data_IF_706225866998
#
_entry.id   IF_706225866998
#
_cell.length_a   1.000
_cell.length_b   1.000
_cell.length_c   1.000
_cell.angle_alpha   90.00
_cell.angle_beta   90.00
_cell.angle_gamma   90.00
#
_symmetry.space_group_name_H-M   'P 1'
#
loop_
_entity.id
_entity.type
_entity.pdbx_description
1 polymer ?
#
# COMPACT_ATOMS: atom_id res chain seq x y z
N UNK A 1 31.09 -3.45 0.54
CA UNK A 1 30.77 -2.26 -0.28
C UNK A 1 29.51 -2.17 0.22
N UNK A 2 29.08 -1.00 0.98
CA UNK A 2 27.88 -0.90 1.85
C UNK A 2 27.61 -0.11 0.28
N UNK A 3 26.21 -0.24 -0.18
CA UNK A 3 25.20 -0.21 -1.14
C UNK A 3 23.96 0.77 -0.59
N UNK A 4 24.23 2.15 -0.03
CA UNK A 4 22.63 2.48 -0.06
C UNK A 4 21.94 2.49 -1.62
N UNK A 5 21.63 1.22 -1.64
CA UNK A 5 20.41 1.46 -2.93
C UNK A 5 19.13 2.73 -2.41
N UNK A 6 19.18 3.66 -2.67
CA UNK A 6 18.31 4.83 -2.77
C UNK A 6 16.86 4.06 -2.15
N UNK A 7 16.52 3.61 -0.89
CA UNK A 7 15.36 3.32 -0.70
C UNK A 7 14.29 3.94 -1.24
N UNK A 8 13.48 3.01 -2.13
CA UNK A 8 12.19 3.54 -2.82
C UNK A 8 10.91 3.15 -1.57
N UNK A 9 10.16 4.27 -2.21
CA UNK A 9 8.65 4.01 -1.26
C UNK A 9 7.57 4.56 -1.85
N UNK A 10 7.07 4.24 -2.20
CA UNK A 10 5.86 4.38 -2.47
C UNK A 10 4.67 5.18 -1.43
N UNK A 11 3.90 6.49 -1.60
CA UNK A 11 3.12 6.49 -0.60
C UNK A 11 1.96 6.92 -1.51
N UNK A 12 0.68 6.22 -1.25
CA UNK A 12 -1.03 6.39 -1.81
C UNK A 12 -1.97 6.60 -0.86
N UNK A 13 -2.44 7.45 -1.44
CA UNK A 13 -4.08 7.74 -0.92
C UNK A 13 -4.92 6.54 -1.43
N UNK A 14 -5.59 6.34 -0.87
CA UNK A 14 -7.05 4.69 -0.72
C UNK A 14 -8.22 5.38 -1.43
N UNK A 15 -8.71 6.79 -0.45
CA UNK A 15 -10.47 6.66 -1.45
C UNK A 15 -10.10 7.11 -2.60
N UNK A 16 -10.95 6.73 -3.69
CA UNK A 16 -10.66 7.01 -5.24
C UNK A 16 -9.48 7.25 -6.03
N UNK A 17 -8.42 6.48 -5.33
CA UNK A 17 -7.15 6.34 -5.80
C UNK A 17 -6.37 4.87 -6.03
N UNK A 18 -6.37 4.38 -4.91
CA UNK A 18 -5.94 2.51 -4.49
C UNK A 18 -7.22 1.97 -4.51
N UNK A 19 -7.76 2.73 -3.95
CA UNK A 19 -9.51 2.05 -3.92
C UNK A 19 -10.02 2.81 -4.98
N UNK A 20 -11.04 1.70 -5.79
CA UNK A 20 -12.13 2.54 -6.51
C UNK A 20 -13.02 3.34 -5.43
N UNK A 21 -13.48 4.28 -6.26
CA UNK A 21 -14.19 5.36 -5.59
C UNK A 21 -15.80 4.86 -5.28
N UNK A 22 -16.19 3.77 -6.47
CA UNK A 22 -17.64 2.77 -6.36
C UNK A 22 -17.55 1.88 -5.92
N UNK A 23 -17.00 1.15 -6.06
CA UNK A 23 -16.75 -0.47 -5.13
C UNK A 23 -16.02 -0.72 -4.28
N UNK A 24 -14.84 0.44 -3.97
CA UNK A 24 -13.85 -0.17 -2.54
C UNK A 24 -13.20 -0.91 -3.31
N UNK A 25 -12.95 -1.83 -4.74
CA UNK A 25 -12.28 -2.71 -5.09
C UNK A 25 -11.18 -2.36 -5.09
N UNK A 26 -10.17 -3.00 -4.74
CA UNK A 26 -8.40 -3.09 -5.27
C UNK A 26 -7.91 -3.93 -5.93
N UNK A 27 -8.37 -5.21 -6.37
CA UNK A 27 -8.29 -6.36 -6.76
C UNK A 27 -7.59 -5.88 -8.59
N UNK A 28 -8.02 -4.63 -8.83
CA UNK A 28 -7.37 -4.39 -10.19
C UNK A 28 -5.53 -3.85 -9.60
N UNK A 29 -5.34 -3.07 -8.87
CA UNK A 29 -4.40 -2.55 -8.23
C UNK A 29 -3.62 -4.04 -7.77
N UNK A 30 -4.18 -5.28 -7.48
CA UNK A 30 -3.13 -6.29 -7.01
C UNK A 30 -2.02 -6.78 -7.76
N UNK A 31 -1.86 -6.78 -9.05
CA UNK A 31 -0.70 -7.57 -9.75
C UNK A 31 0.24 -6.45 -9.83
N UNK A 32 0.28 -5.30 -9.82
CA UNK A 32 0.65 -4.31 -9.70
C UNK A 32 2.02 -4.11 -7.94
N UNK A 33 0.82 -4.06 -7.01
CA UNK A 33 1.35 -4.36 -5.79
C UNK A 33 2.27 -5.85 -5.11
N UNK A 34 1.66 -6.96 -6.48
CA UNK A 34 3.06 -7.76 -6.26
C UNK A 34 4.24 -7.61 -7.10
N UNK A 35 4.62 -6.79 -7.64
CA UNK A 35 5.75 -6.16 -8.48
C UNK A 35 6.54 -5.25 -7.57
N UNK A 36 5.57 -4.35 -6.97
CA UNK A 36 6.16 -3.49 -6.32
C UNK A 36 6.76 -4.36 -5.03
N UNK A 37 6.00 -5.78 -4.39
CA UNK A 37 6.02 -6.01 -2.99
C UNK A 37 7.52 -7.18 -3.79
N UNK A 38 7.54 -7.60 -5.37
CA UNK A 38 8.67 -8.55 -5.77
C UNK A 38 9.71 -7.54 -5.43
N UNK A 39 9.84 -6.61 -5.58
CA UNK A 39 11.09 -5.67 -6.20
C UNK A 39 11.33 -5.03 -4.84
N UNK A 40 10.47 -5.56 -3.94
CA UNK A 40 11.03 -4.86 -2.06
C UNK A 40 11.09 -3.06 -2.21
N UNK A 41 9.80 -2.65 -3.08
CA UNK A 41 9.29 -1.18 -2.64
C UNK A 41 8.10 -1.09 -2.07
N UNK A 42 7.95 -0.77 -0.67
CA UNK A 42 7.31 -1.20 -0.06
C UNK A 42 6.27 0.11 -0.49
N UNK A 43 4.90 -0.01 -0.41
CA UNK A 43 3.39 0.78 -0.43
C UNK A 43 2.94 1.18 0.42
N UNK A 44 3.51 2.57 1.11
CA UNK A 44 2.37 3.40 2.53
C UNK A 44 1.59 3.77 2.18
N UNK A 45 0.23 3.58 2.59
CA UNK A 45 -1.06 3.65 2.70
C UNK A 45 -1.17 5.42 3.22
N UNK A 46 -1.86 6.22 2.74
CA UNK A 46 -2.05 6.94 3.39
C UNK A 46 -3.76 7.49 3.45
N UNK A 47 -4.25 8.12 4.29
CA UNK A 47 -5.33 8.12 4.38
C UNK A 47 -6.10 8.92 5.63
N UNK A 48 -7.11 9.80 5.64
CA UNK A 48 -7.64 10.08 6.61
C UNK A 48 -8.52 9.34 7.82
N UNK A 49 -8.44 8.56 7.19
CA UNK A 49 -9.19 7.55 8.12
C UNK A 49 -8.65 7.18 9.39
N UNK A 50 -9.57 6.48 10.16
CA UNK A 50 -9.21 6.00 11.70
C UNK A 50 -8.22 4.97 11.70
N UNK A 51 -7.39 5.11 13.05
CA UNK A 51 -6.36 4.15 13.02
C UNK A 51 -6.34 2.66 12.83
N UNK A 52 -8.16 2.39 13.60
CA UNK A 52 -8.84 1.04 13.40
C UNK A 52 -8.95 0.61 11.91
N UNK A 53 -9.47 1.74 11.17
CA UNK A 53 -9.84 1.16 9.83
C UNK A 53 -8.37 1.03 8.63
N UNK A 54 -7.71 2.20 8.88
CA UNK A 54 -6.27 1.56 8.59
C UNK A 54 -5.85 0.35 8.78
N UNK A 55 -5.56 -0.05 9.77
CA UNK A 55 -5.30 -1.77 10.52
C UNK A 55 -6.14 -2.68 9.81
N UNK A 56 -7.89 -2.47 9.67
CA UNK A 56 -8.28 -3.32 8.81
C UNK A 56 -8.11 -3.23 7.24
N UNK A 57 -7.84 -2.16 6.77
CA UNK A 57 -7.44 -2.16 4.91
C UNK A 57 -6.17 -2.90 5.15
N UNK A 58 -5.17 -2.56 5.71
CA UNK A 58 -4.24 -3.43 5.97
C UNK A 58 -4.26 -4.91 5.59
N UNK A 59 -4.91 -5.08 6.80
CA UNK A 59 -4.99 -6.84 6.79
C UNK A 59 -5.65 -7.23 5.54
N UNK A 60 -7.16 -6.45 5.31
CA UNK A 60 -7.39 -6.92 3.74
C UNK A 60 -6.77 -7.10 2.91
N UNK A 61 -5.70 -5.67 2.03
CA UNK A 61 -5.02 -5.95 1.45
C UNK A 61 -3.30 -6.25 1.44
N UNK A 62 -2.94 -7.34 2.50
CA UNK A 62 -1.74 -7.84 2.77
C UNK A 62 -0.60 -7.53 3.14
N UNK A 63 -0.51 -5.66 3.48
CA UNK A 63 0.13 -5.10 4.07
C UNK A 63 0.59 -5.32 5.58
N UNK A 64 2.17 -5.17 5.55
CA UNK A 64 2.45 -5.46 7.01
C UNK A 64 2.23 -3.96 7.56
N UNK A 65 1.55 -4.00 9.14
CA UNK A 65 2.19 -2.70 9.65
C UNK A 65 3.72 -2.94 9.88
N UNK A 66 3.79 -1.83 9.32
CA UNK A 66 5.01 -0.96 9.50
C UNK A 66 4.92 0.03 10.79
N UNK A 67 5.24 -0.53 12.07
CA UNK A 67 5.84 -0.30 13.22
C UNK A 67 7.25 0.73 12.98
#
# INVERSE_FOLDING_TARGET
MLSIQQPLLVFSDLDGTLLDSHSYDWQPAAPWLSRLREANVPVILCSSKTSAEMLYLQKTLGYKVYR
#
